data_IF_755669533384
#
_entry.id   IF_755669533384
#
_cell.length_a   1.000
_cell.length_b   1.000
_cell.length_c   1.000
_cell.angle_alpha   90.00
_cell.angle_beta   90.00
_cell.angle_gamma   90.00
#
_symmetry.space_group_name_H-M   'P 1'
#
loop_
_entity.id
_entity.type
_entity.pdbx_description
1 polymer ?
#
# COMPACT_ATOMS: atom_id res chain seq x y z
N UNK A 1 -3.74 -18.80 -20.25
CA UNK A 1 -2.51 -18.09 -19.64
C UNK A 1 -2.93 -18.01 -18.23
N UNK A 2 -1.80 -18.23 -17.44
CA UNK A 2 -2.05 -17.38 -15.99
C UNK A 2 -2.17 -16.01 -15.88
N UNK A 3 -3.20 -15.53 -15.58
CA UNK A 3 -3.19 -14.26 -14.92
C UNK A 3 -2.05 -13.66 -14.77
N UNK A 4 -2.06 -12.55 -14.97
CA UNK A 4 -0.97 -11.57 -14.76
C UNK A 4 -0.81 -10.94 -13.33
N UNK A 5 0.11 -10.54 -12.82
CA UNK A 5 -0.24 -9.49 -11.47
C UNK A 5 -1.55 -8.73 -11.32
N UNK A 6 -0.51 -7.97 -12.79
CA UNK A 6 -2.03 -6.89 -13.13
C UNK A 6 -3.16 -7.27 -13.00
N UNK A 7 -3.62 -8.25 -13.86
CA UNK A 7 -4.92 -8.44 -14.26
C UNK A 7 -5.60 -9.48 -12.91
N UNK A 8 -4.93 -10.01 -11.79
CA UNK A 8 -5.47 -10.62 -10.53
C UNK A 8 -5.52 -8.98 -9.48
N UNK A 9 -4.60 -8.00 -9.58
CA UNK A 9 -5.05 -6.89 -8.52
C UNK A 9 -6.57 -5.89 -9.49
N UNK A 10 -6.41 -5.76 -10.83
CA UNK A 10 -7.53 -5.31 -11.39
C UNK A 10 -8.83 -5.93 -11.30
N UNK A 11 -9.01 -6.93 -11.54
CA UNK A 11 -10.04 -7.80 -11.00
C UNK A 11 -10.34 -7.81 -9.13
N UNK A 12 -9.41 -7.64 -8.65
CA UNK A 12 -9.72 -7.87 -7.34
C UNK A 12 -10.23 -6.10 -6.78
N UNK A 13 -9.95 -5.34 -7.60
CA UNK A 13 -10.12 -3.63 -7.63
C UNK A 13 -12.01 -3.96 -7.92
N UNK A 14 -11.82 -4.34 -9.21
CA UNK A 14 -13.13 -4.14 -10.01
C UNK A 14 -14.24 -4.93 -9.08
N UNK A 15 -13.96 -6.55 -8.46
CA UNK A 15 -15.01 -7.14 -7.64
C UNK A 15 -15.15 -6.18 -5.68
N UNK A 16 -14.85 -5.76 -5.47
CA UNK A 16 -13.99 -4.73 -4.28
C UNK A 16 -15.05 -3.59 -4.49
N UNK A 17 -15.01 -2.76 -5.29
CA UNK A 17 -15.48 -1.61 -5.91
C UNK A 17 -17.28 -1.88 -6.53
N UNK A 18 -17.50 -3.20 -6.78
CA UNK A 18 -18.34 -3.84 -7.32
C UNK A 18 -18.57 -3.04 -9.21
N UNK A 19 -18.17 -2.93 -9.58
CA UNK A 19 -17.81 -2.36 -10.87
C UNK A 19 -18.41 -3.14 -11.73
N UNK A 20 -19.09 -2.20 -12.87
CA UNK A 20 -20.13 -2.72 -13.73
C UNK A 20 -19.04 -3.54 -15.19
N UNK A 21 -19.11 -4.46 -15.35
CA UNK A 21 -18.24 -5.34 -17.05
C UNK A 21 -18.28 -4.25 -18.14
N UNK A 22 -17.01 -3.41 -17.78
CA UNK A 22 -16.29 -2.92 -19.19
C UNK A 22 -14.99 -2.53 -18.90
N UNK A 23 -14.49 -1.26 -20.04
CA UNK A 23 -13.30 -1.53 -20.02
C UNK A 23 -12.79 -0.21 -19.21
N UNK A 24 -11.43 -0.24 -18.00
CA UNK A 24 -11.29 0.68 -17.31
C UNK A 24 -9.96 0.83 -17.36
N UNK A 25 -9.72 2.14 -17.60
CA UNK A 25 -8.27 2.95 -17.43
C UNK A 25 -7.99 2.53 -16.39
N UNK A 26 -6.63 2.96 -16.13
CA UNK A 26 -5.45 2.60 -14.91
C UNK A 26 -5.95 4.15 -13.97
N UNK A 27 -6.28 5.47 -14.52
CA UNK A 27 -6.85 6.60 -13.25
C UNK A 27 -8.34 5.88 -12.94
N UNK A 28 -9.40 5.02 -13.37
CA UNK A 28 -10.35 4.57 -12.93
C UNK A 28 -10.31 3.77 -11.41
N UNK A 29 -9.37 2.44 -11.79
CA UNK A 29 -9.24 1.65 -11.27
C UNK A 29 -8.26 2.17 -9.60
N UNK A 30 -7.47 3.02 -9.95
CA UNK A 30 -6.52 3.89 -8.91
C UNK A 30 -7.56 5.39 -8.04
N UNK A 31 -7.92 5.45 -8.91
CA UNK A 31 -9.31 6.60 -7.87
C UNK A 31 -9.47 5.09 -6.71
N UNK A 32 -10.11 3.93 -7.31
CA UNK A 32 -10.86 3.10 -6.29
C UNK A 32 -9.71 2.58 -5.42
N UNK A 33 -8.71 2.76 -5.82
CA UNK A 33 -7.45 2.61 -4.55
C UNK A 33 -6.87 3.55 -3.67
N UNK A 34 -7.33 4.87 -4.25
CA UNK A 34 -6.98 6.18 -3.38
C UNK A 34 -8.19 5.91 -2.75
N UNK A 35 -9.34 5.66 -3.29
CA UNK A 35 -10.67 5.53 -1.77
C UNK A 35 -10.72 4.87 -0.70
N UNK A 36 -9.85 3.96 -0.92
CA UNK A 36 -9.23 3.09 0.38
C UNK A 36 -9.16 3.73 1.64
N UNK A 37 -9.88 3.42 2.75
CA UNK A 37 -9.34 3.82 4.22
C UNK A 37 -8.06 4.16 4.18
N UNK A 38 -8.16 5.43 5.38
CA UNK A 38 -6.40 5.68 5.46
C UNK A 38 -5.90 4.68 6.56
N UNK A 39 -4.85 4.31 6.62
CA UNK A 39 -4.23 4.03 7.78
C UNK A 39 -4.40 4.07 9.22
N UNK A 40 -4.75 5.17 9.18
CA UNK A 40 -5.01 5.59 10.71
C UNK A 40 -6.93 5.20 11.09
N UNK A 41 -7.32 4.96 10.49
CA UNK A 41 -9.00 4.87 10.47
C UNK A 41 -8.31 2.97 10.81
N UNK A 42 -7.71 2.11 10.62
CA UNK A 42 -7.40 1.28 11.00
C UNK A 42 -6.74 0.69 11.76
N UNK A 43 -5.97 1.92 12.08
CA UNK A 43 -4.92 1.54 13.76
C UNK A 43 -6.25 2.66 14.91
N UNK A 44 -7.39 3.29 14.48
CA UNK A 44 -8.15 3.35 15.62
C UNK A 44 -9.33 2.14 15.26
N UNK A 45 -9.83 1.61 14.32
CA UNK A 45 -10.78 0.71 14.91
C UNK A 45 -9.97 -0.50 15.66
N UNK A 46 -8.56 -0.70 15.22
CA UNK A 46 -7.79 -1.99 16.09
C UNK A 46 -7.49 -1.36 17.18
N UNK A 47 -7.74 -0.14 17.79
CA UNK A 47 -7.36 0.56 19.40
C UNK A 47 -5.98 0.67 20.12
N UNK A 48 -5.58 0.66 18.36
CA UNK A 48 -3.89 0.54 18.92
C UNK A 48 -3.25 1.98 18.78
N UNK A 49 -2.83 2.46 19.33
CA UNK A 49 -2.14 4.26 19.49
C UNK A 49 -1.20 3.79 18.38
N UNK A 50 -1.06 5.44 17.97
CA UNK A 50 -0.31 5.63 16.36
C UNK A 50 1.23 5.17 16.66
N UNK A 51 1.68 5.54 18.17
CA UNK A 51 3.19 5.71 18.23
C UNK A 51 3.88 4.30 18.92
N UNK A 52 2.68 3.38 18.77
CA UNK A 52 3.25 1.78 19.06
C UNK A 52 3.04 0.98 17.63
N UNK A 53 2.74 1.54 16.43
CA UNK A 53 2.88 1.17 14.97
C UNK A 53 3.79 0.71 14.91
N UNK A 54 3.81 -0.47 13.83
CA UNK A 54 5.03 -1.30 13.27
C UNK A 54 5.90 -0.28 12.45
N UNK A 55 6.94 0.08 13.11
CA UNK A 55 8.14 0.67 12.04
C UNK A 55 8.79 0.37 10.94
N UNK A 56 8.07 0.39 9.33
CA UNK A 56 8.52 0.16 8.19
C UNK A 56 10.15 0.71 8.21
N UNK A 57 10.66 -0.35 7.50
CA UNK A 57 12.57 -0.29 8.05
C UNK A 57 12.60 -0.54 8.87
N UNK A 58 12.55 -0.94 9.82
CA UNK A 58 13.16 -0.68 11.74
C UNK A 58 12.32 -2.06 12.01
N UNK A 59 11.34 -2.06 12.25
CA UNK A 59 10.53 -3.22 13.67
C UNK A 59 9.83 -4.17 12.45
N UNK A 60 9.91 -3.86 11.02
CA UNK A 60 9.17 -4.72 9.98
C UNK A 60 9.76 -4.19 8.83
N UNK A 61 10.30 -5.24 7.73
CA UNK A 61 10.88 -5.10 6.69
C UNK A 61 9.50 -4.44 5.45
N UNK A 62 10.29 -3.52 4.62
CA UNK A 62 9.09 -3.15 3.27
C UNK A 62 8.69 -4.77 2.55
N UNK A 63 9.67 -6.04 2.43
CA UNK A 63 9.26 -6.80 2.04
C UNK A 63 8.36 -7.51 2.63
N UNK A 64 7.91 -7.91 4.30
CA UNK A 64 7.52 -8.72 4.69
C UNK A 64 5.60 -7.55 4.82
N UNK A 65 6.24 -6.53 4.68
CA UNK A 65 4.54 -5.85 4.97
C UNK A 65 4.49 -5.62 3.62
N UNK A 66 4.74 -5.93 2.83
CA UNK A 66 4.39 -5.80 1.41
C UNK A 66 3.81 -7.77 0.75
N UNK A 67 5.12 -8.20 1.04
CA UNK A 67 4.17 -9.82 1.16
C UNK A 67 3.03 -10.20 1.53
N UNK A 68 2.78 -9.89 3.33
CA UNK A 68 1.48 -9.95 4.27
C UNK A 68 -0.08 -9.07 3.41
N UNK A 69 0.76 -7.88 2.89
CA UNK A 69 -0.46 -7.16 3.05
C UNK A 69 -0.73 -6.73 1.51
N UNK A 70 0.23 -6.66 0.64
CA UNK A 70 -0.32 -6.99 -0.79
C UNK A 70 -0.14 -8.35 -1.84
N UNK A 71 1.27 -8.85 -1.61
CA UNK A 71 1.27 -10.00 -2.40
C UNK A 71 0.16 -11.29 -1.85
N UNK A 72 0.16 -11.52 -0.91
CA UNK A 72 -0.75 -12.79 -0.13
C UNK A 72 -2.25 -12.62 -0.33
N UNK A 73 -2.48 -10.74 -0.19
CA UNK A 73 -4.09 -10.85 -0.35
C UNK A 73 -4.52 -10.31 -1.74
N UNK A 74 -3.43 -10.56 -2.97
CA UNK A 74 -3.87 -10.24 -3.86
C UNK A 74 -4.73 -11.82 -4.98
N UNK A 75 -3.76 -12.70 -4.52
CA UNK A 75 -3.78 -14.44 -4.64
C UNK A 75 -4.87 -14.75 -3.55
N UNK A 76 -5.64 -14.06 -2.99
CA UNK A 76 -6.43 -14.73 -1.91
C UNK A 76 -8.03 -13.55 -2.05
N UNK A 77 -8.81 -15.06 -2.41
CA UNK A 77 -10.42 -14.27 -2.71
C UNK A 77 -11.03 -14.03 -1.52
N UNK A 78 -10.31 -14.67 -0.26
CA UNK A 78 -10.88 -14.60 1.14
C UNK A 78 -11.06 -13.30 1.87
N UNK A 79 -9.23 -12.30 1.29
CA UNK A 79 -9.01 -11.45 1.59
C UNK A 79 -9.32 -10.14 1.48
N UNK A 80 -10.04 -9.12 2.08
CA UNK A 80 -10.52 -7.81 1.20
C UNK A 80 -9.66 -6.32 1.14
N UNK A 81 -10.03 -5.58 -0.22
CA UNK A 81 -9.26 -4.80 -0.74
C UNK A 81 -8.54 -3.68 0.27
N UNK A 82 -9.65 -3.78 1.53
CA UNK A 82 -9.32 -2.54 2.61
C UNK A 82 -7.84 -3.54 3.72
N UNK A 83 -7.39 -4.35 3.27
CA UNK A 83 -6.41 -5.17 4.15
C UNK A 83 -5.02 -4.66 3.25
N UNK A 84 -5.27 -3.71 2.13
CA UNK A 84 -3.87 -3.27 1.42
C UNK A 84 -3.19 -2.10 2.24
N UNK A 85 -4.81 -1.57 3.15
CA UNK A 85 -4.28 -0.10 4.09
C UNK A 85 -3.54 -0.14 5.22
N UNK A 86 -2.86 -1.19 5.36
CA UNK A 86 -2.12 -1.77 7.03
C UNK A 86 -1.57 -0.53 7.30
N UNK A 87 -1.40 -0.18 8.37
CA UNK A 87 -0.76 0.73 8.95
C UNK A 87 0.70 1.14 9.40
N UNK A 88 1.60 1.79 9.15
CA UNK A 88 2.95 1.98 9.30
C UNK A 88 3.28 3.12 9.71
N UNK A 89 4.38 2.97 10.63
CA UNK A 89 4.91 4.05 10.84
C UNK A 89 6.40 4.49 9.68
N UNK A 90 6.26 5.42 9.31
CA UNK A 90 7.78 5.76 8.51
C UNK A 90 8.42 6.93 8.81
N UNK A 91 9.50 6.79 8.68
CA UNK A 91 10.40 8.03 9.40
C UNK A 91 10.48 9.03 8.54
N UNK A 92 10.38 10.15 8.53
CA UNK A 92 10.71 11.56 7.90
C UNK A 92 11.42 11.21 6.76
N UNK A 93 12.94 10.87 6.72
CA UNK A 93 14.01 11.04 6.36
C UNK A 93 13.77 9.80 5.12
N UNK A 94 13.40 9.13 5.46
CA UNK A 94 12.60 7.51 4.20
C UNK A 94 11.70 8.40 3.03
N UNK A 95 10.93 9.14 3.76
CA UNK A 95 9.53 9.60 3.19
C UNK A 95 9.96 10.65 2.03
N UNK A 96 11.13 11.53 3.00
CA UNK A 96 11.62 12.88 2.07
C UNK A 96 12.71 12.04 0.60
N UNK A 97 13.31 11.16 0.91
CA UNK A 97 14.31 10.75 0.42
C UNK A 97 13.57 8.79 -0.78
N UNK A 98 12.89 8.68 -0.67
CA UNK A 98 12.01 7.62 -1.21
C UNK A 98 13.19 7.07 -2.28
N UNK A 99 13.39 7.70 -3.05
CA UNK A 99 14.39 7.15 -4.18
C UNK A 99 15.84 6.51 -3.93
N UNK A 100 16.05 7.02 -2.62
CA UNK A 100 17.07 6.88 -1.74
C UNK A 100 17.03 5.89 -1.24
N UNK A 101 15.87 5.46 -0.70
CA UNK A 101 15.50 3.94 0.20
C UNK A 101 16.04 2.44 -0.81
N UNK A 102 16.56 1.60 -0.23
CA UNK A 102 16.75 0.42 -1.03
C UNK A 102 16.20 -0.46 -1.55
N UNK A 103 15.33 -0.69 -0.28
CA UNK A 103 14.35 -1.21 -0.38
C UNK A 103 12.74 -0.86 -1.01
N UNK A 104 12.75 0.63 -0.78
CA UNK A 104 11.69 0.91 -1.91
C UNK A 104 12.01 1.14 -3.36
N UNK A 105 12.73 0.90 -3.37
CA UNK A 105 13.50 1.31 -5.01
C UNK A 105 13.40 -0.54 -5.54
N UNK A 106 13.77 -1.18 -4.54
CA UNK A 106 14.08 -2.57 -5.32
C UNK A 106 11.94 -3.08 -5.18
N UNK A 107 11.25 -2.92 -4.41
CA UNK A 107 9.84 -3.35 -4.79
C UNK A 107 9.56 -2.42 -5.88
N UNK A 108 10.01 -1.23 -5.67
CA UNK A 108 9.29 -0.28 -7.46
C UNK A 108 9.87 -0.74 -8.48
N UNK A 109 11.09 -1.16 -8.36
CA UNK A 109 11.41 -2.10 -10.05
C UNK A 109 10.70 -3.45 -10.09
N UNK A 110 10.66 -3.69 -8.96
CA UNK A 110 9.89 -5.13 -9.20
C UNK A 110 8.23 -5.08 -9.52
N UNK A 111 7.34 -4.10 -9.28
CA UNK A 111 6.09 -3.76 -9.18
C UNK A 111 6.20 -3.24 -10.98
N UNK A 112 7.55 -2.10 -11.16
CA UNK A 112 7.08 -2.27 -12.86
C UNK A 112 7.19 -3.30 -13.87
N UNK A 113 8.10 -4.57 -13.40
CA UNK A 113 7.93 -5.34 -14.41
C UNK A 113 6.58 -5.72 -14.89
N UNK A 114 5.00 -5.37 -13.97
CA UNK A 114 3.81 -6.14 -14.11
C UNK A 114 3.19 -4.52 -14.09
N UNK A 115 3.74 -3.56 -14.87
CA UNK A 115 2.96 -2.14 -14.99
C UNK A 115 2.10 -1.72 -13.68
N UNK A 116 3.20 -2.05 -12.45
CA UNK A 116 2.35 -1.26 -11.25
C UNK A 116 3.32 -0.62 -10.41
N UNK A 117 3.03 0.79 -9.82
CA UNK A 117 3.54 1.13 -9.08
C UNK A 117 3.45 1.02 -7.22
N UNK A 118 4.46 1.19 -6.24
CA UNK A 118 4.03 1.18 -5.29
C UNK A 118 3.96 2.67 -4.46
N UNK A 119 3.61 3.28 -3.92
CA UNK A 119 2.84 4.78 -3.01
C UNK A 119 2.71 4.70 -1.89
N UNK A 120 3.56 5.61 -1.21
CA UNK A 120 3.32 6.23 0.30
C UNK A 120 2.27 7.02 0.55
N UNK A 121 1.04 6.19 0.93
CA UNK A 121 0.03 7.69 1.15
C UNK A 121 0.15 7.79 3.15
N UNK A 122 0.50 8.68 2.98
CA UNK A 122 0.75 9.34 4.55
C UNK A 122 0.21 10.47 5.42
N UNK A 123 -0.10 11.02 6.47
CA UNK A 123 -0.91 11.80 7.04
C UNK A 123 0.34 12.81 7.69
N UNK A 124 -0.50 14.40 7.05
CA UNK A 124 0.71 15.16 7.06
C UNK A 124 1.22 15.35 8.53
N UNK A 125 0.57 14.84 9.44
CA UNK A 125 0.81 15.48 11.24
C UNK A 125 1.95 14.22 11.48
N UNK A 126 3.08 14.73 11.86
CA UNK A 126 4.36 13.96 12.18
C UNK A 126 4.01 13.22 13.96
N UNK A 127 4.12 11.76 14.19
CA UNK A 127 4.14 11.58 15.63
C UNK A 127 5.36 11.11 15.67
N UNK A 128 5.31 12.25 16.98
CA UNK A 128 6.82 11.80 17.84
C UNK A 128 7.02 10.10 18.94
N UNK A 129 7.91 9.91 18.29
CA UNK A 129 7.81 8.21 18.85
C UNK A 129 9.38 8.72 19.96
N UNK A 130 9.55 7.65 21.18
CA UNK A 130 10.20 7.72 21.97
C UNK A 130 11.14 6.14 21.53
N UNK A 131 12.33 6.36 20.83
CA UNK A 131 13.16 5.17 20.65
C UNK A 131 14.43 4.67 21.45
N UNK A 132 14.53 5.90 22.48
CA UNK A 132 15.38 5.76 23.54
C UNK A 132 15.15 6.61 25.04
N UNK A 133 15.52 6.86 25.93
CA UNK A 133 15.45 7.47 27.08
C UNK A 133 15.44 8.49 27.17
N UNK A 134 16.38 9.11 25.93
CA UNK A 134 16.29 10.64 25.85
C UNK A 134 16.22 10.98 24.56
N UNK A 135 15.55 9.85 23.43
CA UNK A 135 15.71 10.09 22.19
C UNK A 135 14.33 10.06 21.63
N UNK A 136 13.99 11.06 20.78
CA UNK A 136 12.81 11.06 19.75
C UNK A 136 12.98 11.43 18.87
N UNK A 137 11.98 9.84 17.64
CA UNK A 137 12.37 10.73 16.29
C UNK A 137 11.06 10.72 15.79
N UNK A 138 10.74 11.70 14.62
CA UNK A 138 9.54 12.31 13.96
C UNK A 138 9.04 10.95 12.92
N UNK A 139 8.17 10.04 12.98
CA UNK A 139 7.75 9.30 11.76
C UNK A 139 6.32 10.28 11.81
N UNK A 140 5.90 9.82 10.31
CA UNK A 140 4.58 9.43 9.82
C UNK A 140 3.77 8.41 9.81
N UNK A 141 2.65 8.38 10.15
CA UNK A 141 1.48 6.91 10.40
C UNK A 141 1.12 7.38 8.74
N UNK A 142 1.37 6.06 7.59
CA UNK A 142 1.37 5.57 6.85
C UNK A 142 0.89 4.60 6.35
N UNK A 143 0.53 4.01 5.23
CA UNK A 143 0.22 2.60 4.26
C UNK A 143 0.60 2.49 2.98
N UNK A 144 1.28 1.33 2.57
CA UNK A 144 1.67 1.55 1.04
C UNK A 144 0.47 0.91 0.19
N UNK A 145 0.50 1.59 -0.39
CA UNK A 145 -0.67 0.84 -2.00
C UNK A 145 0.21 0.62 -3.00
N UNK A 146 -0.10 -0.02 -3.56
CA UNK A 146 0.14 -0.19 -5.59
C UNK A 146 -0.73 0.46 -6.26
N UNK A 147 -0.44 1.07 -7.00
CA UNK A 147 -1.33 2.09 -8.35
C UNK A 147 -0.83 1.05 -9.45
N UNK A 148 -1.58 1.24 -10.24
CA UNK A 148 -1.61 0.74 -12.10
C UNK A 148 -0.97 1.87 -12.77
N UNK A 149 -0.06 1.74 -13.71
CA UNK A 149 0.72 2.05 -14.55
C UNK A 149 0.49 1.08 -15.84
N UNK A 150 -0.07 0.68 -16.78
CA UNK A 150 -0.55 -0.08 -17.80
C UNK A 150 -1.48 1.27 -18.95
N UNK A 151 -0.55 1.57 -20.02
CA UNK A 151 -1.40 2.51 -21.66
C UNK A 151 -2.19 1.61 -21.64
N UNK A 152 -2.72 0.58 -21.12
CA UNK A 152 -4.21 0.03 -22.40
C UNK A 152 -5.29 -0.34 -21.19
N UNK A 153 -6.38 -0.26 -21.35
CA UNK A 153 -7.59 -0.65 -20.23
C UNK A 153 -7.67 -1.97 -19.93
N UNK A 154 -8.11 -2.06 -18.51
CA UNK A 154 -8.31 -3.37 -18.37
C UNK A 154 -9.94 -4.16 -18.61
N UNK A 155 -9.79 -5.11 -19.32
CA UNK A 155 -11.19 -5.52 -19.45
C UNK A 155 -11.93 -6.35 -18.71
N UNK A 156 -13.05 -5.63 -17.82
CA UNK A 156 -14.06 -6.23 -16.24
C UNK A 156 -14.82 -7.09 -17.22
N UNK A 157 -14.83 -8.16 -17.31
CA UNK A 157 -15.84 -9.19 -17.34
C UNK A 157 -17.09 -9.72 -16.11
N UNK A 158 -17.25 -9.49 -15.39
CA UNK A 158 -17.90 -9.95 -14.11
C UNK A 158 -17.19 -11.30 -13.44
#
# INVERSE_FOLDING_TARGET
MSATLYDQYATKICRHAELEPEAYDDKDLNDVVMALPLAEAHAALAGTDLDKLPRLGETISVNNHMKTNFFDVIGMPSRELHEFTSPVLVRKDFIERLEGWREWRTLAVYLKQANLEPVMVFRNTPVPVKTAPYETTVYYVADVRVILDRNEPFLWNG
#
